data_IF_219983558446
#
_entry.id   IF_219983558446
#
_cell.length_a   1.000
_cell.length_b   1.000
_cell.length_c   1.000
_cell.angle_alpha   90.00
_cell.angle_beta   90.00
_cell.angle_gamma   90.00
#
_symmetry.space_group_name_H-M   'P 1'
#
loop_
_entity.id
_entity.type
_entity.pdbx_description
1 polymer ?
#
# COMPACT_ATOMS: atom_id res chain seq x y z
N UNK A 1 -24.46 30.67 8.60
CA UNK A 1 -24.87 29.42 8.34
C UNK A 1 -23.35 28.65 8.40
N UNK A 2 -22.33 28.18 9.45
CA UNK A 2 -21.43 27.22 8.69
C UNK A 2 -21.34 25.85 8.27
N UNK A 3 -21.05 25.76 7.27
CA UNK A 3 -20.98 24.16 6.85
C UNK A 3 -20.37 23.54 7.71
N UNK A 4 -20.89 22.34 8.03
CA UNK A 4 -20.74 21.14 8.57
C UNK A 4 -19.68 20.57 7.44
N UNK A 5 -18.51 20.64 8.13
CA UNK A 5 -17.54 19.64 6.99
C UNK A 5 -17.56 18.54 7.49
N UNK A 6 -18.17 17.67 6.81
CA UNK A 6 -18.29 16.59 6.36
C UNK A 6 -17.21 15.46 6.50
N UNK A 7 -16.31 15.39 7.19
CA UNK A 7 -15.26 14.45 7.58
C UNK A 7 -15.52 13.12 6.43
N UNK A 8 -14.41 13.11 5.68
CA UNK A 8 -14.63 12.70 3.96
C UNK A 8 -14.81 10.62 4.69
N UNK A 9 -15.06 10.16 3.55
CA UNK A 9 -15.39 8.96 3.58
C UNK A 9 -14.00 8.01 4.29
N UNK A 10 -13.91 7.18 4.96
CA UNK A 10 -12.74 6.64 5.03
C UNK A 10 -13.01 5.03 4.48
N UNK A 11 -11.88 5.27 3.65
CA UNK A 11 -11.26 3.78 3.14
C UNK A 11 -11.14 2.62 4.23
N UNK A 12 -11.76 1.75 3.55
CA UNK A 12 -11.57 0.65 4.77
C UNK A 12 -10.69 -0.48 4.08
N UNK A 13 -10.09 -0.97 4.93
CA UNK A 13 -8.74 -2.39 4.69
C UNK A 13 -9.19 -3.21 3.11
N UNK A 14 -10.50 -3.59 2.87
CA UNK A 14 -10.93 -4.13 1.65
C UNK A 14 -10.85 -2.89 0.97
N UNK A 15 -11.02 -2.00 0.57
CA UNK A 15 -10.74 -1.02 -0.31
C UNK A 15 -9.33 -0.70 -0.57
N UNK A 16 -8.68 -0.73 0.47
CA UNK A 16 -6.84 -0.68 0.60
C UNK A 16 -6.76 -1.74 -0.47
N UNK A 17 -6.68 -3.71 -0.09
CA UNK A 17 -6.98 -4.54 -0.99
C UNK A 17 -7.08 -4.10 -2.58
N UNK A 18 -8.24 -3.94 -2.74
CA UNK A 18 -8.26 -3.30 -3.97
C UNK A 18 -7.49 -2.90 -4.82
N UNK A 19 -7.44 -1.31 -3.73
CA UNK A 19 -6.82 -0.26 -4.94
C UNK A 19 -5.03 -0.88 -4.60
N UNK A 20 -4.50 -1.78 -4.02
CA UNK A 20 -3.71 -2.33 -4.47
C UNK A 20 -3.67 -2.77 -5.68
N UNK A 21 -4.22 -3.81 -5.95
CA UNK A 21 -4.63 -4.66 -6.89
C UNK A 21 -5.16 -4.29 -7.94
N UNK A 22 -5.56 -3.16 -8.21
CA UNK A 22 -6.27 -2.34 -9.33
C UNK A 22 -4.74 -1.34 -9.63
N UNK A 23 -3.79 -0.78 -8.69
CA UNK A 23 -2.68 -0.74 -9.30
C UNK A 23 -1.62 -1.52 -9.94
N UNK A 24 -1.44 -2.98 -9.59
CA UNK A 24 -0.73 -3.52 -9.97
C UNK A 24 -1.27 -4.10 -11.37
N UNK A 25 -2.47 -3.93 -11.75
CA UNK A 25 -2.98 -4.77 -12.72
C UNK A 25 -2.31 -3.33 -13.85
N UNK A 26 -2.62 -1.73 -13.62
CA UNK A 26 -2.52 -1.22 -14.20
C UNK A 26 -0.96 -1.12 -14.57
N UNK A 27 -0.24 -0.87 -13.75
CA UNK A 27 1.52 -1.26 -13.91
C UNK A 27 1.95 -2.47 -14.32
N UNK A 28 1.25 -3.33 -14.52
CA UNK A 28 1.72 -4.63 -16.00
C UNK A 28 1.23 -4.21 -16.94
N UNK A 29 -0.04 -3.47 -17.29
CA UNK A 29 -0.36 -3.03 -18.36
C UNK A 29 0.83 -1.77 -19.41
N UNK A 30 1.02 -3.38 -20.43
CA UNK A 30 2.16 -2.75 -21.38
C UNK A 30 2.19 -1.16 -22.34
N UNK A 31 0.55 -1.40 -22.29
CA UNK A 31 0.14 0.17 -23.04
C UNK A 31 0.18 1.30 -21.87
N UNK A 32 0.71 1.12 -20.92
CA UNK A 32 1.06 2.17 -20.01
C UNK A 32 2.22 2.43 -20.06
N UNK A 33 3.31 1.89 -20.87
CA UNK A 33 4.54 1.60 -20.88
C UNK A 33 5.24 2.85 -21.30
N UNK A 34 4.90 3.48 -22.26
CA UNK A 34 5.39 4.70 -22.82
C UNK A 34 5.20 5.89 -22.79
N UNK A 35 3.93 6.43 -22.36
CA UNK A 35 3.54 7.75 -22.53
C UNK A 35 2.19 8.25 -21.44
N UNK A 36 2.17 8.36 -19.99
CA UNK A 36 0.93 8.49 -19.32
C UNK A 36 1.71 9.43 -18.28
N UNK A 37 1.26 10.85 -18.51
CA UNK A 37 1.38 11.94 -17.48
C UNK A 37 0.85 10.79 -16.21
N UNK A 38 1.12 11.05 -14.83
CA UNK A 38 0.65 10.36 -13.74
C UNK A 38 -1.31 10.86 -13.51
N UNK A 39 -1.78 11.71 -14.29
CA UNK A 39 -3.04 11.47 -14.26
C UNK A 39 -3.68 10.55 -14.96
N UNK A 40 -3.04 10.10 -16.03
CA UNK A 40 -3.37 9.07 -16.86
C UNK A 40 -3.58 7.96 -16.42
N UNK A 41 -2.68 7.28 -15.63
CA UNK A 41 -2.29 6.40 -14.72
C UNK A 41 -3.23 6.02 -13.65
N UNK A 42 -3.37 7.50 -12.69
CA UNK A 42 -4.26 6.97 -11.43
C UNK A 42 -6.08 6.73 -12.37
N UNK A 43 -6.12 7.86 -13.55
CA UNK A 43 -7.35 7.48 -13.89
C UNK A 43 -7.76 5.80 -14.44
N UNK A 44 -6.42 5.06 -15.13
CA UNK A 44 -7.03 4.16 -15.16
C UNK A 44 -7.06 2.76 -13.55
N UNK A 45 -6.09 3.22 -12.40
CA UNK A 45 -6.52 3.00 -11.61
C UNK A 45 -7.55 2.55 -11.11
N UNK A 46 -8.26 4.06 -10.99
CA UNK A 46 -9.55 4.54 -10.98
C UNK A 46 -11.12 3.76 -10.93
N UNK A 47 -10.62 3.22 -12.70
CA UNK A 47 -11.72 2.32 -13.41
C UNK A 47 -11.16 1.03 -12.94
N UNK A 48 -10.21 0.80 -12.88
CA UNK A 48 -10.33 -0.62 -12.22
C UNK A 48 -10.51 -1.15 -10.62
N UNK A 49 -10.78 0.20 -10.22
CA UNK A 49 -11.11 0.02 -8.70
C UNK A 49 -12.22 -0.24 -8.90
N UNK A 50 -12.75 1.13 -9.52
CA UNK A 50 -14.69 1.43 -9.59
C UNK A 50 -15.08 -0.53 -10.02
N UNK A 51 -14.52 -1.00 -10.90
CA UNK A 51 -15.09 -2.33 -11.45
C UNK A 51 -14.82 -3.35 -10.46
N UNK A 52 -13.62 -3.21 -9.61
CA UNK A 52 -13.89 -3.97 -8.57
C UNK A 52 -14.31 -4.39 -7.34
N UNK A 53 -14.05 -2.93 -7.22
CA UNK A 53 -14.94 -2.48 -5.69
C UNK A 53 -16.44 -3.15 -5.14
N UNK A 54 -16.44 -3.76 -3.61
CA UNK A 54 -17.62 -4.29 -3.80
C UNK A 54 -18.95 -3.11 -4.15
N UNK A 55 -19.81 -4.04 -4.76
CA UNK A 55 -20.99 -3.20 -4.83
C UNK A 55 -21.70 -2.35 -3.72
N UNK A 56 -21.64 -2.53 -2.72
CA UNK A 56 -22.31 -1.42 -1.10
C UNK A 56 -21.38 -0.62 -1.08
N UNK A 57 -19.97 -0.20 -1.60
CA UNK A 57 -19.85 0.68 -1.48
C UNK A 57 -19.84 1.86 -2.04
N UNK A 58 -19.41 2.83 -1.55
CA UNK A 58 -19.56 4.48 -2.33
C UNK A 58 -18.44 4.68 -3.19
N UNK A 59 -18.89 4.71 -4.23
CA UNK A 59 -17.16 5.22 -5.37
C UNK A 59 -16.65 6.48 -4.43
N UNK A 60 -15.18 6.43 -4.19
CA UNK A 60 -14.59 7.31 -4.10
C UNK A 60 -14.48 8.34 -5.28
N UNK A 61 -14.03 9.62 -5.18
CA UNK A 61 -13.89 10.38 -5.87
C UNK A 61 -12.32 10.31 -7.01
N UNK A 62 -12.09 10.33 -8.00
CA UNK A 62 -10.43 10.17 -8.87
C UNK A 62 -9.21 10.55 -7.77
N UNK A 63 -9.28 12.04 -7.47
CA UNK A 63 -8.83 12.77 -6.54
C UNK A 63 -8.11 12.24 -5.08
N UNK A 64 -9.59 11.53 -4.10
CA UNK A 64 -9.88 10.76 -3.38
C UNK A 64 -9.00 9.70 -3.69
N UNK A 65 -9.15 8.68 -4.12
CA UNK A 65 -8.24 7.45 -4.66
C UNK A 65 -7.12 7.54 -5.18
N UNK A 66 -6.59 8.70 -5.82
CA UNK A 66 -5.54 8.74 -6.08
C UNK A 66 -4.74 8.80 -5.03
N UNK A 67 -4.74 10.18 -4.40
CA UNK A 67 -4.69 10.06 -2.79
C UNK A 67 -4.13 9.49 -2.04
N UNK A 68 -5.41 8.36 -1.88
CA UNK A 68 -4.97 6.89 -1.05
C UNK A 68 -3.91 6.20 -1.47
N UNK A 69 -4.36 5.66 -2.74
CA UNK A 69 -2.97 4.97 -3.56
C UNK A 69 -1.54 5.03 -3.35
N UNK A 70 -1.74 7.01 -3.36
CA UNK A 70 -0.13 7.17 -3.24
C UNK A 70 0.40 7.25 -1.12
N UNK A 71 -0.89 6.80 -0.70
CA UNK A 71 -0.38 7.45 0.72
C UNK A 71 -0.34 5.17 1.00
N UNK A 72 -1.29 4.70 0.03
CA UNK A 72 -0.57 3.21 0.60
C UNK A 72 0.89 2.86 0.00
N UNK A 73 1.23 3.25 -1.28
CA UNK A 73 2.64 3.18 -1.73
C UNK A 73 3.73 3.10 -0.43
N UNK A 74 3.38 4.77 -0.31
CA UNK A 74 4.39 5.44 0.50
C UNK A 74 4.49 4.85 1.68
N UNK A 75 3.54 4.59 2.59
CA UNK A 75 3.53 3.25 3.52
C UNK A 75 4.49 1.91 3.40
N UNK A 76 3.79 1.92 1.92
CA UNK A 76 4.29 0.04 1.93
C UNK A 76 5.90 -0.14 1.37
N UNK A 77 6.39 1.09 0.82
CA UNK A 77 7.76 1.59 0.62
C UNK A 77 8.50 1.29 2.04
N UNK A 78 7.86 2.64 2.58
CA UNK A 78 9.05 2.44 3.99
C UNK A 78 8.79 1.04 4.96
N UNK A 79 7.94 0.43 4.76
CA UNK A 79 7.73 -0.77 5.78
C UNK A 79 8.37 -2.14 4.69
N UNK A 80 8.57 -1.80 3.60
CA UNK A 80 9.76 -2.84 2.56
C UNK A 80 11.00 -2.80 3.04
N UNK A 81 10.92 -1.43 3.35
CA UNK A 81 12.88 -0.91 4.08
C UNK A 81 12.94 -1.84 5.29
N UNK A 82 11.97 -1.37 6.34
CA UNK A 82 12.00 -2.25 7.90
C UNK A 82 12.12 -3.61 7.43
N UNK A 83 11.25 -4.36 6.29
CA UNK A 83 11.27 -5.83 6.24
C UNK A 83 12.59 -6.38 5.44
N UNK A 84 12.92 -5.59 5.01
CA UNK A 84 14.51 -6.11 4.32
C UNK A 84 15.89 -6.13 5.51
N UNK A 85 15.42 -5.26 5.90
CA UNK A 85 16.72 -4.98 7.07
C UNK A 85 16.37 -6.16 8.20
N UNK A 86 15.04 -6.60 8.77
CA UNK A 86 14.99 -7.04 9.52
C UNK A 86 15.47 -8.92 9.24
N UNK A 87 14.58 -8.82 7.49
CA UNK A 87 14.64 -10.33 7.24
C UNK A 87 16.18 -10.73 6.37
N UNK A 88 17.18 -9.53 6.51
CA UNK A 88 18.48 -9.82 6.45
C UNK A 88 19.53 -9.99 7.45
N UNK A 89 19.04 -9.60 9.12
CA UNK A 89 19.45 -9.20 9.79
C UNK A 89 19.10 -11.34 11.08
N UNK A 90 18.03 -11.45 10.25
CA UNK A 90 17.62 -12.84 10.91
C UNK A 90 17.90 -14.27 10.69
N UNK A 91 18.25 -15.20 11.37
CA UNK A 91 18.91 -16.43 10.72
C UNK A 91 17.83 -17.06 9.98
N UNK A 92 18.31 -17.82 8.86
CA UNK A 92 17.27 -18.12 7.80
C UNK A 92 16.10 -19.23 8.26
N UNK A 93 15.49 -19.82 9.37
CA UNK A 93 15.06 -20.45 9.98
C UNK A 93 13.86 -19.94 10.43
N UNK A 94 13.83 -18.09 10.36
CA UNK A 94 12.89 -17.48 11.07
C UNK A 94 11.78 -17.59 10.65
N UNK A 95 9.94 -18.00 10.76
CA UNK A 95 9.25 -17.94 9.67
C UNK A 95 8.45 -16.22 9.33
N UNK A 96 8.29 -16.19 8.22
CA UNK A 96 7.36 -14.66 7.68
C UNK A 96 6.57 -13.66 8.86
N UNK A 97 6.39 -14.76 9.38
CA UNK A 97 5.00 -13.96 10.43
C UNK A 97 5.63 -13.39 11.37
N UNK A 98 7.13 -13.79 11.83
CA UNK A 98 8.22 -13.35 13.35
C UNK A 98 8.63 -12.34 12.28
N UNK A 99 8.69 -12.27 11.02
CA UNK A 99 9.83 -11.27 10.29
C UNK A 99 8.77 -10.18 10.28
N UNK A 100 7.33 -10.38 10.09
CA UNK A 100 6.64 -9.51 9.75
C UNK A 100 6.19 -8.88 10.71
N UNK A 101 5.97 -9.28 11.95
CA UNK A 101 5.93 -9.14 13.85
C UNK A 101 7.00 -8.34 14.05
N UNK A 102 8.44 -8.48 14.18
CA UNK A 102 9.67 -7.62 14.02
C UNK A 102 9.50 -6.43 13.23
N UNK A 103 9.54 -6.58 12.06
CA UNK A 103 9.28 -5.24 10.89
C UNK A 103 8.01 -4.29 11.96
N UNK A 104 6.63 -4.86 11.79
CA UNK A 104 5.80 -4.16 12.48
C UNK A 104 6.64 -3.01 13.61
N UNK A 105 7.17 -3.73 14.67
CA UNK A 105 7.93 -3.08 15.82
C UNK A 105 8.39 -2.12 15.08
N UNK A 106 9.78 -2.42 14.36
CA UNK A 106 10.74 -1.72 13.50
C UNK A 106 10.31 -0.42 13.10
N UNK A 107 9.28 -0.35 11.99
CA UNK A 107 8.63 0.30 11.22
C UNK A 107 7.92 1.30 12.24
N UNK A 108 7.19 0.90 13.65
CA UNK A 108 6.81 1.84 14.93
C UNK A 108 7.98 2.95 15.56
N UNK A 109 9.13 2.42 15.17
CA UNK A 109 10.75 2.96 15.57
C UNK A 109 10.78 2.10 17.25
N UNK A 110 10.32 0.59 17.49
CA UNK A 110 10.68 -0.14 18.38
C UNK A 110 11.83 -0.83 17.42
N UNK A 111 12.23 -1.46 19.01
CA UNK A 111 13.50 -2.75 18.83
C UNK A 111 12.89 -4.00 19.58
N UNK A 112 12.74 -4.93 19.07
CA UNK A 112 12.11 -6.02 20.10
C UNK A 112 13.11 -6.90 20.77
N UNK A 113 13.50 -6.64 21.89
CA UNK A 113 14.52 -8.18 22.27
C UNK A 113 13.93 -9.38 22.61
N UNK A 114 13.03 -9.21 23.57
CA UNK A 114 12.01 -10.41 23.31
C UNK A 114 10.73 -11.22 22.89
N UNK A 115 10.42 -12.10 22.51
CA UNK A 115 9.26 -12.83 21.86
C UNK A 115 7.87 -12.04 22.35
N UNK A 116 7.82 -11.67 23.43
CA UNK A 116 6.46 -10.94 24.00
C UNK A 116 6.56 -9.79 24.05
N UNK A 117 7.26 -8.65 23.34
CA UNK A 117 7.21 -7.57 23.39
C UNK A 117 6.04 -6.94 22.88
N UNK A 118 5.43 -5.84 23.06
CA UNK A 118 4.25 -5.22 22.25
C UNK A 118 5.15 -4.19 21.49
N UNK A 119 4.16 -4.88 20.01
CA UNK A 119 5.03 -4.83 18.79
C UNK A 119 4.32 -3.12 18.30
N UNK A 120 3.78 -2.50 19.07
CA UNK A 120 2.72 -1.36 18.66
C UNK A 120 1.28 -1.62 18.47
N UNK A 121 1.29 -0.58 17.33
CA UNK A 121 0.11 -0.48 16.54
C UNK A 121 0.27 -1.75 15.19
N UNK A 122 -0.65 -2.21 14.76
CA UNK A 122 -0.46 -3.37 13.59
C UNK A 122 -0.02 -2.48 12.29
N UNK A 123 0.74 -2.80 11.68
CA UNK A 123 0.79 -2.25 10.19
C UNK A 123 -0.35 -1.52 9.32
N UNK A 124 -0.74 -0.99 9.17
CA UNK A 124 -2.69 -0.26 8.71
C UNK A 124 -2.68 -1.00 7.49
N UNK A 125 -1.71 -1.32 6.70
CA UNK A 125 -1.90 -1.54 4.84
C UNK A 125 -0.80 -2.64 5.28
N UNK A 126 -1.28 -4.03 5.81
CA UNK A 126 -0.21 -5.38 5.52
C UNK A 126 -0.87 -5.92 4.53
N UNK A 127 -2.32 -6.13 4.33
CA UNK A 127 -2.52 -6.94 3.52
C UNK A 127 -2.33 -6.04 2.06
N UNK A 128 -2.43 -4.59 1.68
CA UNK A 128 -2.01 -4.33 0.61
C UNK A 128 -0.95 -4.90 0.19
N UNK A 129 0.13 -4.21 1.25
CA UNK A 129 1.91 -4.42 0.99
C UNK A 129 2.09 -6.68 0.65
N UNK A 130 1.24 -6.80 1.57
CA UNK A 130 1.51 -7.91 1.09
C UNK A 130 1.35 -8.70 -0.87
N UNK A 131 0.49 -7.65 -1.25
CA UNK A 131 0.13 -8.13 -2.53
C UNK A 131 1.30 -7.25 -3.34
N UNK A 132 1.62 -6.17 -2.66
CA UNK A 132 2.77 -5.20 -3.77
C UNK A 132 4.18 -5.58 -3.46
N UNK A 133 4.71 -6.08 -2.32
CA UNK A 133 5.87 -6.37 -2.32
C UNK A 133 6.86 -7.53 -2.91
N UNK A 134 5.95 -8.14 -4.05
CA UNK A 134 6.11 -9.15 -4.95
C UNK A 134 5.90 -8.16 -6.65
N UNK A 135 5.71 -7.27 -6.31
CA UNK A 135 5.98 -6.73 -7.92
C UNK A 135 6.53 -6.19 -8.53
N UNK A 136 7.30 -6.70 -9.53
CA UNK A 136 8.80 -5.25 -10.08
C UNK A 136 8.64 -4.04 -9.97
N UNK A 137 7.56 -3.32 -10.91
CA UNK A 137 7.72 -1.78 -10.35
C UNK A 137 7.71 -1.20 -9.17
N UNK A 138 7.38 -2.08 -8.02
CA UNK A 138 6.88 -1.66 -6.79
C UNK A 138 8.25 -1.79 -5.84
N UNK A 139 9.06 -2.75 -6.21
CA UNK A 139 10.68 -3.17 -5.69
C UNK A 139 11.26 -2.24 -6.11
N UNK A 140 11.18 -1.90 -7.64
CA UNK A 140 12.53 -0.84 -8.22
C UNK A 140 12.44 0.53 -8.50
N UNK A 141 11.39 0.77 -7.24
CA UNK A 141 11.09 2.12 -6.94
C UNK A 141 10.12 3.21 -8.68
N UNK A 142 10.04 2.08 -9.20
CA UNK A 142 9.31 2.84 -10.46
C UNK A 142 7.79 3.51 -10.16
N UNK A 143 7.44 3.28 -9.12
CA UNK A 143 6.37 3.82 -8.09
C UNK A 143 6.44 5.09 -8.47
N UNK A 144 7.70 5.63 -8.26
CA UNK A 144 7.76 7.19 -7.98
C UNK A 144 7.86 7.80 -9.42
N UNK A 145 8.25 6.77 -10.61
CA UNK A 145 8.77 7.65 -11.93
C UNK A 145 6.92 7.47 -12.51
N UNK A 146 5.95 7.02 -11.73
CA UNK A 146 4.45 7.03 -12.30
C UNK A 146 4.06 8.18 -11.52
N UNK A 147 4.78 8.41 -10.85
CA UNK A 147 4.12 10.28 -10.11
C UNK A 147 4.81 11.48 -10.45
N UNK A 148 5.59 11.43 -11.75
CA UNK A 148 5.72 12.87 -12.39
C UNK A 148 5.24 12.67 -13.70
#
# INVERSE_FOLDING_TARGET
>A
MSGKNVRGFNYSTEEDVVLAKAWVRVSEDPIVGSEQKGNTFYTKVWNEYKQAKPGELPLCPLASTSTRVKTILKHCVRFSACHSTVAGSQPTVVNDADIIRITTALFNGKKIKEPQEDIGRPFKFLDAWGILRFHEKFCTGGYSAVER
#
